data_IF_743232855524
#
_entry.id   IF_743232855524
#
_cell.length_a   1.000
_cell.length_b   1.000
_cell.length_c   1.000
_cell.angle_alpha   90.00
_cell.angle_beta   90.00
_cell.angle_gamma   90.00
#
_symmetry.space_group_name_H-M   'P 1'
#
loop_
_entity.id
_entity.type
_entity.pdbx_description
1 polymer ?
#
# COMPACT_ATOMS: atom_id res chain seq x y z
N UNK A 1 -48.45 60.77 -58.46
CA UNK A 1 -48.26 60.16 -57.47
C UNK A 1 -47.88 59.24 -57.24
N UNK A 2 -47.82 58.27 -57.85
CA UNK A 2 -47.31 57.19 -57.76
C UNK A 2 -45.80 56.96 -57.78
N UNK A 3 -44.93 57.61 -58.29
CA UNK A 3 -43.66 57.62 -58.13
C UNK A 3 -43.27 58.21 -56.54
N UNK A 4 -44.15 59.14 -56.14
CA UNK A 4 -43.55 59.55 -54.82
C UNK A 4 -44.02 58.69 -53.46
N UNK A 5 -44.73 57.58 -53.67
CA UNK A 5 -45.45 56.76 -53.05
C UNK A 5 -44.09 55.60 -52.97
N UNK A 6 -43.46 55.25 -54.46
CA UNK A 6 -42.94 54.14 -54.46
C UNK A 6 -41.03 54.31 -54.06
N UNK A 7 -40.91 55.88 -54.00
CA UNK A 7 -39.61 56.42 -53.00
C UNK A 7 -40.09 56.43 -51.35
N UNK A 8 -40.96 56.45 -51.18
CA UNK A 8 -41.04 56.48 -49.50
C UNK A 8 -40.81 55.11 -48.95
N UNK A 9 -41.62 54.31 -50.04
CA UNK A 9 -41.62 52.49 -49.83
C UNK A 9 -40.30 52.52 -49.72
N UNK A 10 -39.59 52.53 -50.82
CA UNK A 10 -37.48 52.10 -50.46
C UNK A 10 -36.83 52.92 -49.45
N UNK A 11 -37.50 54.04 -49.33
CA UNK A 11 -37.06 54.19 -47.99
C UNK A 11 -37.03 53.90 -46.60
N UNK A 12 -38.73 53.38 -46.61
CA UNK A 12 -38.74 52.50 -45.26
C UNK A 12 -38.20 51.86 -45.28
N UNK A 13 -38.33 50.92 -46.18
CA UNK A 13 -37.37 49.47 -46.55
C UNK A 13 -35.86 49.43 -46.16
N UNK A 14 -35.27 50.43 -46.90
CA UNK A 14 -33.91 50.73 -46.77
C UNK A 14 -33.82 51.50 -45.31
N UNK A 15 -34.66 51.92 -44.41
CA UNK A 15 -34.74 52.30 -42.71
C UNK A 15 -34.29 51.03 -41.88
N UNK A 16 -35.44 50.23 -42.60
CA UNK A 16 -35.52 48.95 -41.69
C UNK A 16 -34.76 47.95 -42.03
N UNK A 17 -33.98 47.79 -43.12
CA UNK A 17 -32.59 46.81 -43.31
C UNK A 17 -32.07 47.18 -42.31
N UNK A 18 -31.66 48.96 -42.48
CA UNK A 18 -30.01 49.43 -41.61
C UNK A 18 -30.64 49.11 -40.48
N UNK A 19 -31.69 49.30 -39.63
CA UNK A 19 -32.03 49.31 -38.33
C UNK A 19 -31.37 47.74 -38.00
N UNK A 20 -32.21 46.74 -39.01
CA UNK A 20 -31.55 44.90 -38.32
C UNK A 20 -30.36 45.02 -38.70
N UNK A 21 -29.32 45.39 -39.38
CA UNK A 21 -28.01 45.40 -39.46
C UNK A 21 -27.13 46.22 -38.15
N UNK A 22 -27.89 47.39 -38.06
CA UNK A 22 -27.23 48.09 -36.41
C UNK A 22 -27.48 47.18 -35.44
N UNK A 23 -28.80 46.46 -35.48
CA UNK A 23 -29.34 45.05 -34.28
C UNK A 23 -28.27 44.34 -34.48
N UNK A 24 -27.91 43.36 -35.46
CA UNK A 24 -27.18 42.41 -35.69
C UNK A 24 -25.38 42.88 -34.92
N UNK A 25 -25.12 43.87 -35.95
CA UNK A 25 -23.72 44.93 -35.19
C UNK A 25 -23.81 44.67 -34.13
N UNK A 26 -24.58 45.09 -33.00
CA UNK A 26 -24.72 45.04 -31.97
C UNK A 26 -24.69 43.56 -30.78
N UNK A 27 -25.15 43.02 -31.23
CA UNK A 27 -25.39 41.36 -31.01
C UNK A 27 -23.90 40.59 -31.37
N UNK A 28 -23.30 40.97 -32.22
CA UNK A 28 -22.04 39.97 -32.65
C UNK A 28 -21.24 39.94 -31.57
N UNK A 29 -20.84 40.98 -31.02
CA UNK A 29 -19.93 41.44 -29.92
C UNK A 29 -20.38 40.45 -28.51
N UNK A 30 -21.69 40.57 -28.08
CA UNK A 30 -22.26 39.36 -27.33
C UNK A 30 -22.77 38.27 -27.12
N UNK A 31 -22.51 37.99 -28.68
CA UNK A 31 -22.21 36.44 -29.29
C UNK A 31 -20.99 35.83 -29.04
N UNK A 32 -19.75 37.01 -29.20
CA UNK A 32 -18.57 36.55 -28.74
C UNK A 32 -18.38 36.37 -27.74
N UNK A 33 -18.93 36.99 -26.63
CA UNK A 33 -18.44 37.17 -25.54
C UNK A 33 -19.19 36.09 -24.79
N UNK A 34 -20.05 35.37 -25.03
CA UNK A 34 -20.62 34.75 -24.48
C UNK A 34 -20.16 33.28 -25.00
N UNK A 35 -19.58 33.23 -26.42
CA UNK A 35 -18.71 32.02 -26.96
C UNK A 35 -17.67 31.97 -25.93
N UNK A 36 -17.10 32.61 -25.86
CA UNK A 36 -15.62 32.89 -25.22
C UNK A 36 -16.37 32.54 -23.37
N UNK A 37 -17.03 33.19 -22.98
CA UNK A 37 -17.39 32.18 -21.50
C UNK A 37 -17.70 30.80 -21.79
N UNK A 38 -18.96 30.32 -22.66
CA UNK A 38 -19.01 28.96 -22.92
C UNK A 38 -17.95 27.99 -22.70
N UNK A 39 -16.90 28.86 -23.54
CA UNK A 39 -15.35 27.84 -24.04
C UNK A 39 -14.67 27.86 -22.60
N UNK A 40 -14.66 29.27 -21.53
CA UNK A 40 -13.74 29.36 -20.54
C UNK A 40 -14.22 28.11 -19.89
N UNK A 41 -15.94 28.11 -19.43
CA UNK A 41 -16.30 27.34 -18.12
C UNK A 41 -16.18 26.05 -18.70
N UNK A 42 -16.73 25.65 -19.92
CA UNK A 42 -15.96 24.11 -20.44
C UNK A 42 -14.15 23.54 -20.20
N UNK A 43 -13.69 24.44 -20.81
CA UNK A 43 -12.29 24.06 -19.94
C UNK A 43 -11.96 24.31 -18.96
N UNK A 44 -12.58 25.31 -17.97
CA UNK A 44 -12.30 25.34 -16.42
C UNK A 44 -13.06 23.99 -15.77
N UNK A 45 -14.09 23.32 -16.44
CA UNK A 45 -14.69 21.97 -15.76
C UNK A 45 -13.91 20.83 -16.11
N UNK A 46 -13.30 20.74 -17.29
CA UNK A 46 -12.55 19.46 -17.60
C UNK A 46 -11.40 19.52 -17.35
N UNK A 47 -10.50 21.03 -16.71
CA UNK A 47 -9.22 20.33 -15.92
C UNK A 47 -9.55 20.67 -14.71
N UNK A 48 -10.46 20.67 -14.13
CA UNK A 48 -10.82 20.50 -12.56
C UNK A 48 -11.23 19.20 -12.96
N UNK A 49 -11.87 17.90 -14.03
CA UNK A 49 -12.20 16.83 -14.12
C UNK A 49 -10.65 16.02 -14.49
N UNK A 50 -9.56 16.44 -14.81
CA UNK A 50 -8.42 15.93 -15.35
C UNK A 50 -7.40 15.81 -13.90
N UNK A 51 -7.59 17.22 -13.14
CA UNK A 51 -6.86 16.78 -12.15
C UNK A 51 -7.56 15.94 -11.11
N UNK A 52 -8.98 15.95 -10.87
CA UNK A 52 -9.14 15.17 -10.16
C UNK A 52 -8.66 13.74 -10.45
N UNK A 53 -8.83 13.16 -11.71
CA UNK A 53 -8.24 11.62 -11.99
C UNK A 53 -6.78 11.75 -11.75
N UNK A 54 -6.11 12.66 -12.07
CA UNK A 54 -4.86 12.71 -11.70
C UNK A 54 -4.61 12.31 -10.22
N UNK A 55 -4.97 12.76 -9.36
CA UNK A 55 -5.14 12.75 -8.26
C UNK A 55 -5.56 11.51 -7.45
N UNK A 56 -6.59 11.03 -8.09
CA UNK A 56 -7.16 9.25 -7.58
C UNK A 56 -5.80 8.33 -8.49
N UNK A 57 -5.57 8.61 -9.36
CA UNK A 57 -4.46 7.98 -10.04
C UNK A 57 -3.19 7.89 -9.41
N UNK A 58 -2.64 9.59 -8.97
CA UNK A 58 -1.79 9.46 -7.85
C UNK A 58 -1.61 8.42 -6.37
N UNK A 59 -2.93 8.86 -5.78
CA UNK A 59 -3.27 7.78 -4.42
C UNK A 59 -3.47 6.54 -4.98
N UNK A 60 -3.85 5.86 -6.07
CA UNK A 60 -3.67 4.27 -6.50
C UNK A 60 -1.95 4.19 -6.45
N UNK A 61 -1.35 5.09 -7.40
CA UNK A 61 0.32 4.54 -7.67
C UNK A 61 0.65 4.22 -6.20
N UNK A 62 0.62 5.39 -5.14
CA UNK A 62 1.11 5.42 -3.82
C UNK A 62 0.55 4.30 -2.91
N UNK A 63 -0.60 4.12 -3.09
CA UNK A 63 -1.40 3.09 -2.63
C UNK A 63 -0.89 1.46 -2.80
N UNK A 64 -0.28 1.27 -4.13
CA UNK A 64 0.32 0.03 -4.94
C UNK A 64 1.70 0.09 -4.12
N UNK A 65 2.48 1.28 -4.84
CA UNK A 65 3.81 0.97 -3.87
C UNK A 65 4.01 0.48 -2.32
N UNK A 66 2.94 1.19 -1.32
CA UNK A 66 3.04 1.31 -0.02
C UNK A 66 2.74 -0.13 0.35
N UNK A 67 1.45 -1.00 -0.32
CA UNK A 67 1.38 -1.83 -0.26
C UNK A 67 2.16 -3.29 -0.74
N UNK A 68 3.45 -2.93 -1.70
CA UNK A 68 4.05 -3.96 -2.24
C UNK A 68 5.00 -3.92 -1.59
N UNK A 69 5.98 -2.39 -0.94
CA UNK A 69 6.91 -2.41 0.57
C UNK A 69 6.45 -3.15 1.38
N UNK A 70 5.07 -2.94 2.30
CA UNK A 70 4.58 -3.23 3.12
C UNK A 70 4.86 -5.27 3.03
N UNK A 71 4.41 -5.95 1.49
CA UNK A 71 4.29 -7.05 1.20
C UNK A 71 5.85 -7.85 1.20
N UNK A 72 6.64 -7.04 0.94
CA UNK A 72 7.85 -7.74 0.73
C UNK A 72 8.67 -7.73 2.77
N UNK A 73 8.05 -6.41 3.07
CA UNK A 73 8.62 -6.45 4.75
C UNK A 73 8.03 -7.72 5.61
N UNK A 74 6.83 -8.24 5.32
CA UNK A 74 6.33 -9.08 6.17
C UNK A 74 6.50 -10.84 5.39
N UNK A 75 6.81 -10.58 3.82
CA UNK A 75 7.23 -12.03 3.53
C UNK A 75 8.69 -12.22 4.07
N UNK A 76 9.61 -11.02 4.84
CA UNK A 76 11.02 -11.06 5.38
C UNK A 76 10.41 -11.65 6.91
N UNK A 77 9.70 -11.49 7.52
CA UNK A 77 9.13 -11.80 8.58
C UNK A 77 8.50 -13.06 8.63
N UNK A 78 7.91 -13.24 7.96
CA UNK A 78 7.42 -14.90 7.52
C UNK A 78 8.50 -15.82 7.76
N UNK A 79 9.56 -15.68 6.37
CA UNK A 79 10.68 -16.30 6.04
C UNK A 79 11.24 -16.23 6.87
N UNK A 80 11.69 -15.15 8.29
CA UNK A 80 12.71 -15.40 9.35
C UNK A 80 11.70 -16.48 10.45
N UNK A 81 10.59 -16.20 10.79
CA UNK A 81 10.01 -16.99 11.54
C UNK A 81 9.74 -18.29 11.19
N UNK A 82 9.96 -18.95 9.68
CA UNK A 82 10.40 -20.31 9.01
C UNK A 82 11.38 -20.64 9.56
N UNK A 83 12.22 -19.95 9.04
CA UNK A 83 13.53 -20.26 9.52
C UNK A 83 13.75 -20.78 11.52
N UNK A 84 12.72 -19.60 12.02
CA UNK A 84 13.03 -20.07 13.78
C UNK A 84 12.25 -21.50 14.00
N UNK A 85 10.96 -21.79 13.20
CA UNK A 85 10.54 -22.77 12.94
C UNK A 85 11.24 -24.30 13.15
N UNK A 86 12.41 -24.12 12.32
CA UNK A 86 13.35 -25.42 11.87
C UNK A 86 14.48 -25.43 13.05
N UNK A 87 14.58 -24.37 14.10
CA UNK A 87 15.36 -24.71 14.94
C UNK A 87 14.88 -26.11 15.97
N UNK A 88 13.85 -26.77 15.81
CA UNK A 88 13.12 -27.80 16.82
C UNK A 88 14.02 -29.10 15.41
N UNK A 89 13.58 -28.95 14.68
CA UNK A 89 14.27 -30.08 14.09
C UNK A 89 15.42 -30.05 13.30
N UNK A 90 16.31 -28.92 13.66
CA UNK A 90 17.92 -28.71 13.81
C UNK A 90 18.53 -29.41 15.21
N UNK A 91 17.86 -28.63 16.01
CA UNK A 91 18.33 -29.21 17.48
C UNK A 91 18.09 -30.88 17.54
N UNK A 92 17.37 -31.44 17.33
CA UNK A 92 16.85 -33.15 16.99
C UNK A 92 18.37 -33.35 15.95
N UNK A 93 18.63 -32.85 15.12
CA UNK A 93 19.55 -33.39 14.12
C UNK A 93 21.16 -33.22 15.26
N UNK A 94 20.94 -32.10 15.58
CA UNK A 94 22.10 -32.16 16.64
C UNK A 94 22.37 -32.83 17.80
N UNK A 95 21.43 -33.20 18.64
CA UNK A 95 21.27 -34.89 19.24
C UNK A 95 21.21 -36.05 18.88
N UNK A 96 20.95 -36.14 17.41
CA UNK A 96 21.66 -37.39 16.53
C UNK A 96 23.10 -37.65 16.52
N UNK A 97 24.05 -36.47 17.16
CA UNK A 97 25.07 -36.34 16.04
C UNK A 97 25.51 -36.28 14.98
N UNK A 98 24.32 -35.59 14.03
CA UNK A 98 24.67 -35.93 12.67
C UNK A 98 24.97 -34.23 12.10
N UNK A 99 25.10 -33.35 13.46
CA UNK A 99 25.72 -31.93 13.25
C UNK A 99 26.15 -31.32 14.45
N UNK A 100 27.47 -30.71 14.36
CA UNK A 100 28.62 -30.50 15.11
C UNK A 100 27.90 -29.18 16.24
N UNK A 101 28.22 -29.00 17.16
CA UNK A 101 28.12 -27.82 17.95
C UNK A 101 28.29 -26.52 17.32
N UNK A 102 29.34 -25.92 16.44
CA UNK A 102 29.15 -25.01 15.99
C UNK A 102 28.62 -24.53 14.70
N UNK A 103 28.45 -25.52 13.86
CA UNK A 103 27.47 -25.39 12.72
C UNK A 103 26.09 -25.14 13.28
N UNK A 104 25.97 -25.60 14.66
CA UNK A 104 24.45 -25.75 15.01
C UNK A 104 24.25 -24.46 15.60
N UNK A 105 25.99 -23.48 16.64
CA UNK A 105 25.50 -22.11 16.87
C UNK A 105 25.70 -20.95 15.55
N UNK A 106 25.91 -21.34 14.79
CA UNK A 106 25.83 -20.71 13.61
C UNK A 106 24.82 -20.66 12.77
N UNK A 107 23.99 -21.72 13.04
CA UNK A 107 22.26 -21.86 12.32
C UNK A 107 21.67 -21.05 13.02
N UNK A 108 21.50 -20.92 14.40
CA UNK A 108 21.17 -19.82 15.57
C UNK A 108 21.32 -18.48 15.40
N UNK A 109 22.58 -18.01 15.60
CA UNK A 109 22.90 -16.68 15.16
C UNK A 109 22.67 -16.06 13.83
N UNK A 110 22.66 -16.57 13.06
CA UNK A 110 21.77 -16.02 11.33
C UNK A 110 20.57 -16.02 11.55
N UNK A 111 19.31 -17.08 12.05
CA UNK A 111 18.00 -17.18 12.47
C UNK A 111 17.86 -16.49 13.31
N UNK A 112 18.41 -15.31 14.78
CA UNK A 112 18.18 -14.51 15.53
C UNK A 112 18.56 -13.04 14.84
N UNK A 113 19.40 -12.93 13.92
CA UNK A 113 19.95 -11.79 13.02
C UNK A 113 18.76 -11.72 12.08
N UNK A 114 18.47 -12.58 11.44
CA UNK A 114 17.17 -12.55 10.44
C UNK A 114 16.34 -12.13 10.81
N UNK A 115 15.79 -12.88 12.20
CA UNK A 115 14.47 -12.19 12.81
C UNK A 115 14.58 -11.15 13.20
N UNK A 116 15.18 -10.12 13.84
CA UNK A 116 15.53 -9.23 14.11
C UNK A 116 15.57 -7.97 13.64
N UNK A 117 16.30 -8.16 12.40
CA UNK A 117 16.32 -7.16 11.04
C UNK A 117 14.83 -7.57 10.07
N UNK A 118 14.35 -8.58 10.60
CA UNK A 118 12.82 -8.41 9.52
C UNK A 118 12.08 -8.15 10.15
N UNK A 119 12.04 -7.74 11.94
CA UNK A 119 11.13 -7.13 12.30
C UNK A 119 11.37 -5.66 12.43
N UNK A 120 12.63 -5.59 12.74
CA UNK A 120 12.58 -4.12 12.14
C UNK A 120 12.13 -3.25 11.07
N UNK A 121 12.61 -3.99 10.00
CA UNK A 121 12.27 -3.79 8.69
C UNK A 121 10.80 -3.52 8.29
N UNK A 122 9.57 -4.33 9.27
CA UNK A 122 8.29 -4.18 8.89
C UNK A 122 8.02 -2.94 9.58
N UNK A 123 8.26 -2.59 10.70
CA UNK A 123 7.77 -1.52 11.11
C UNK A 123 8.28 0.08 10.74
N UNK A 124 9.54 -0.20 9.95
CA UNK A 124 10.16 1.25 8.85
C UNK A 124 9.47 0.86 7.72
N UNK A 125 9.29 0.40 7.25
CA UNK A 125 8.34 -0.13 5.98
C UNK A 125 6.83 0.79 6.26
N UNK A 126 6.32 0.31 7.25
CA UNK A 126 5.29 0.93 7.82
C UNK A 126 5.03 2.32 8.43
N UNK A 127 6.27 2.84 8.95
CA UNK A 127 6.43 4.22 9.09
C UNK A 127 6.51 5.10 7.73
N UNK A 128 7.04 4.42 7.35
CA UNK A 128 7.52 5.52 5.86
C UNK A 128 5.86 5.89 4.76
N UNK A 129 4.87 4.93 5.58
CA UNK A 129 3.59 4.97 4.42
C UNK A 129 2.52 4.78 5.70
N UNK A 130 2.78 5.31 6.88
CA UNK A 130 1.69 5.41 8.08
C UNK A 130 0.10 5.53 7.67
N UNK A 131 0.19 6.99 7.22
CA UNK A 131 -1.21 7.38 6.57
C UNK A 131 -1.84 6.53 5.22
N UNK A 132 -1.36 5.85 4.91
CA UNK A 132 -1.70 4.61 3.74
C UNK A 132 -2.12 3.46 4.21
N UNK A 133 -1.66 3.23 5.35
CA UNK A 133 -1.06 1.75 5.64
C UNK A 133 -2.11 1.44 6.92
N UNK A 134 -2.46 2.72 7.48
CA UNK A 134 -3.43 2.60 9.04
C UNK A 134 -4.39 1.56 9.06
N UNK A 135 -4.67 1.13 8.57
CA UNK A 135 -5.64 0.08 8.43
C UNK A 135 -5.25 -1.01 9.21
N UNK A 136 -3.49 -1.36 9.42
CA UNK A 136 -2.84 -2.40 9.23
C UNK A 136 -1.96 -2.37 10.93
N UNK A 137 -2.05 -1.38 11.20
CA UNK A 137 -1.68 -0.63 12.59
C UNK A 137 -1.43 -1.74 13.69
N UNK A 138 -2.88 -2.34 13.98
CA UNK A 138 -2.73 -3.32 15.19
C UNK A 138 -2.02 -4.34 14.87
N UNK A 139 -1.57 -4.99 13.44
CA UNK A 139 -1.15 -6.09 13.12
C UNK A 139 0.24 -6.19 12.67
N UNK A 140 0.63 -4.59 12.39
CA UNK A 140 2.11 -4.34 12.26
C UNK A 140 2.84 -4.36 13.73
N UNK A 141 1.57 -3.27 15.18
CA UNK A 141 2.52 -3.42 16.16
C UNK A 141 2.35 -5.17 16.98
N UNK A 142 1.17 -5.92 16.23
CA UNK A 142 1.25 -7.37 17.29
C UNK A 142 2.63 -8.25 16.58
N UNK A 143 3.19 -7.85 15.21
CA UNK A 143 4.19 -8.45 14.69
C UNK A 143 5.40 -7.92 15.25
N UNK A 144 5.46 -6.82 15.84
CA UNK A 144 6.98 -5.95 16.37
C UNK A 144 6.85 -6.40 17.91
N UNK A 145 5.32 -6.54 18.28
CA UNK A 145 5.70 -7.62 20.06
C UNK A 145 6.11 -8.71 20.19
N UNK A 146 5.85 -9.31 19.15
CA UNK A 146 5.97 -11.48 18.97
C UNK A 146 7.34 -11.08 18.04
N UNK A 147 7.73 -10.43 17.50
CA UNK A 147 9.12 -10.63 17.16
C UNK A 147 9.87 -9.82 18.53
N UNK A 148 9.43 -9.25 19.55
CA UNK A 148 10.75 -9.30 20.95
C UNK A 148 9.79 -10.56 21.16
N UNK A 149 9.58 -11.22 21.40
CA UNK A 149 8.55 -12.66 22.29
C UNK A 149 9.76 -13.80 22.14
N UNK A 150 9.55 -13.62 20.50
CA UNK A 150 10.22 -14.76 20.09
C UNK A 150 11.95 -14.87 19.93
N UNK A 151 12.26 -13.31 20.01
CA UNK A 151 13.65 -13.25 20.08
C UNK A 151 14.47 -14.01 21.57
N UNK A 152 13.43 -13.17 22.92
CA UNK A 152 13.72 -13.50 24.10
C UNK A 152 13.62 -15.56 24.36
N UNK A 153 12.85 -15.83 23.47
CA UNK A 153 12.95 -17.37 23.59
C UNK A 153 14.48 -17.83 22.64
N UNK A 154 14.46 -17.30 21.58
CA UNK A 154 15.51 -17.75 21.31
C UNK A 154 17.17 -17.48 22.03
N UNK A 155 17.16 -16.26 22.46
CA UNK A 155 18.46 -16.01 23.45
C UNK A 155 18.15 -16.58 24.55
N UNK A 156 17.17 -17.22 25.13
CA UNK A 156 17.09 -18.21 26.44
C UNK A 156 17.67 -19.79 26.02
N UNK A 157 17.41 -19.95 24.71
CA UNK A 157 17.46 -21.49 24.08
C UNK A 157 19.16 -20.95 23.87
N UNK A 158 19.39 -20.23 23.21
CA UNK A 158 20.57 -20.03 22.54
C UNK A 158 21.75 -20.17 23.84
N UNK A 159 21.60 -19.13 25.08
CA UNK A 159 22.09 -19.26 26.76
C UNK A 159 22.76 -20.74 26.87
N UNK A 160 21.99 -21.59 26.56
CA UNK A 160 22.37 -23.33 26.73
C UNK A 160 23.38 -23.81 26.33
N UNK A 161 23.62 -23.26 25.23
CA UNK A 161 25.02 -23.99 24.39
C UNK A 161 26.12 -22.67 24.27
N UNK A 162 26.07 -21.54 25.08
CA UNK A 162 27.18 -21.09 25.40
C UNK A 162 27.26 -20.20 26.87
N UNK A 163 26.48 -20.10 27.93
CA UNK A 163 26.45 -19.89 29.22
C UNK A 163 26.33 -20.84 30.13
N UNK A 164 24.89 -21.25 30.14
CA UNK A 164 24.15 -22.17 30.92
C UNK A 164 24.43 -23.58 30.39
N UNK A 165 25.98 -23.86 30.52
CA UNK A 165 26.32 -25.64 30.19
C UNK A 165 26.00 -26.09 31.35
N UNK A 166 24.54 -27.11 31.26
CA UNK A 166 24.19 -28.22 32.62
C UNK A 166 23.12 -28.27 33.04
N UNK A 167 22.07 -28.21 31.74
CA UNK A 167 20.60 -28.32 31.65
C UNK A 167 19.94 -29.54 31.35
N UNK A 168 18.97 -30.51 31.64
CA UNK A 168 18.56 -32.25 31.20
C UNK A 168 18.43 -31.05 29.61
N UNK A 169 18.57 -32.07 29.14
CA UNK A 169 17.66 -32.24 27.25
C UNK A 169 16.56 -31.93 27.29
N UNK A 170 15.95 -32.39 28.27
CA UNK A 170 14.29 -32.47 28.55
C UNK A 170 13.86 -30.93 28.52
N UNK A 171 14.63 -30.09 29.10
CA UNK A 171 14.54 -28.65 29.03
C UNK A 171 14.09 -28.02 27.98
N UNK A 172 15.74 -28.22 27.52
CA UNK A 172 15.80 -27.81 25.89
C UNK A 172 15.07 -28.17 24.98
N UNK A 173 14.58 -29.31 24.98
CA UNK A 173 13.63 -29.65 24.57
C UNK A 173 11.99 -28.90 24.36
N UNK A 174 11.58 -29.25 25.63
CA UNK A 174 10.53 -28.33 25.97
C UNK A 174 10.34 -26.81 25.11
N UNK A 175 11.63 -25.87 25.62
CA UNK A 175 11.64 -24.86 24.72
C UNK A 175 12.00 -24.86 23.73
N UNK A 176 12.53 -25.73 22.71
CA UNK A 176 12.21 -25.91 21.02
C UNK A 176 10.88 -26.45 20.86
N UNK A 177 9.63 -26.86 21.75
CA UNK A 177 9.07 -27.32 21.67
C UNK A 177 7.76 -25.95 21.59
N UNK A 178 7.91 -25.37 22.92
CA UNK A 178 7.37 -24.14 22.82
C UNK A 178 7.47 -22.71 21.72
N UNK A 179 8.65 -23.31 20.88
CA UNK A 179 8.90 -22.12 20.19
C UNK A 179 8.46 -22.61 18.52
N UNK A 180 8.58 -23.96 18.38
CA UNK A 180 7.82 -24.38 17.33
C UNK A 180 6.34 -24.13 17.37
N UNK A 181 5.37 -24.45 18.60
CA UNK A 181 4.15 -24.28 18.76
C UNK A 181 3.92 -22.76 18.71
N UNK A 182 4.37 -21.71 19.14
CA UNK A 182 4.11 -20.25 18.70
C UNK A 182 4.46 -20.04 17.74
N UNK A 183 5.50 -20.19 16.77
CA UNK A 183 5.65 -19.28 15.91
C UNK A 183 4.93 -20.24 14.82
N UNK A 184 4.75 -21.53 14.73
CA UNK A 184 3.56 -22.25 14.07
C UNK A 184 2.19 -21.51 13.66
N UNK A 185 1.54 -21.12 15.26
CA UNK A 185 0.62 -19.95 15.17
C UNK A 185 0.36 -18.99 14.62
N UNK A 186 1.56 -18.10 14.97
CA UNK A 186 1.69 -16.37 14.35
C UNK A 186 1.93 -16.76 12.41
N UNK A 187 2.69 -17.40 12.22
CA UNK A 187 2.27 -17.67 10.97
C UNK A 187 1.58 -18.42 9.99
N UNK A 188 1.17 -18.95 10.59
CA UNK A 188 -0.82 -18.35 10.21
C UNK A 188 -1.66 -17.09 10.10
N UNK A 189 -1.97 -16.53 10.92
CA UNK A 189 -1.94 -14.98 11.64
C UNK A 189 -1.10 -14.15 10.38
N UNK A 190 -0.14 -14.09 9.95
CA UNK A 190 0.90 -13.66 8.89
C UNK A 190 0.52 -14.04 7.80
N UNK A 191 -0.04 -15.06 7.35
CA UNK A 191 -0.52 -16.00 5.53
C UNK A 191 -1.61 -14.75 6.00
N UNK A 192 -2.46 -14.87 7.01
CA UNK A 192 -4.02 -13.92 6.68
C UNK A 192 -3.90 -12.65 6.30
N UNK A 193 -2.85 -11.88 7.34
CA UNK A 193 -2.51 -10.52 7.08
C UNK A 193 -2.00 -9.89 5.61
N UNK A 194 -1.05 -10.82 5.26
CA UNK A 194 -0.49 -11.34 3.71
C UNK A 194 -1.61 -10.60 2.63
N UNK A 195 -2.79 -12.08 2.80
CA UNK A 195 -4.35 -11.99 1.98
C UNK A 195 -4.71 -10.38 2.48
N UNK A 196 -4.88 -9.97 3.28
CA UNK A 196 -5.79 -8.87 3.44
C UNK A 196 -5.47 -7.89 2.74
N UNK A 197 -3.68 -7.88 2.99
CA UNK A 197 -3.45 -6.02 2.00
C UNK A 197 -3.07 -6.69 0.98
N UNK A 198 -3.27 -7.74 -0.19
CA UNK A 198 -3.21 -8.53 -1.32
C UNK A 198 -4.78 -8.55 -1.51
N UNK A 199 -5.98 -7.71 -1.16
CA UNK A 199 -7.24 -8.16 -1.41
C UNK A 199 -7.77 -6.56 -1.26
N UNK A 200 -6.80 -5.79 -0.45
CA UNK A 200 -7.74 -4.39 -0.08
C UNK A 200 -6.64 -3.73 -1.37
N UNK A 201 -5.39 -4.01 -1.87
CA UNK A 201 -5.05 -2.99 -3.16
C UNK A 201 -4.58 -3.53 -4.13
N UNK A 202 -4.72 -5.04 -4.28
CA UNK A 202 -4.53 -5.82 -5.69
C UNK A 202 -6.19 -6.50 -6.03
N UNK A 203 -6.75 -6.84 -5.04
CA UNK A 203 -7.98 -7.09 -5.05
C UNK A 203 -9.58 -6.81 -5.87
N UNK A 204 -9.25 -5.28 -6.05
CA UNK A 204 -10.11 -4.00 -6.92
C UNK A 204 -9.17 -3.81 -8.56
N UNK A 205 -7.89 -4.57 -8.37
CA UNK A 205 -7.28 -4.37 -9.15
C UNK A 205 -7.74 -5.56 -10.47
N UNK A 206 -7.86 -6.62 -9.63
CA UNK A 206 -7.41 -7.99 -10.69
C UNK A 206 -9.29 -8.47 -10.60
N UNK A 207 -10.07 -7.59 -10.34
CA UNK A 207 -11.75 -7.82 -10.45
C UNK A 207 -11.97 -8.91 -9.81
N UNK A 208 -11.52 -9.53 -8.79
CA UNK A 208 -11.97 -10.52 -7.80
C UNK A 208 -12.77 -9.86 -6.90
N UNK A 209 -14.05 -9.14 -6.74
CA UNK A 209 -14.51 -9.05 -4.97
C UNK A 209 -14.70 -10.19 -4.60
N UNK A 210 -14.56 -10.02 -3.45
CA UNK A 210 -14.28 -10.68 -2.53
C UNK A 210 -15.30 -10.13 -1.47
#
# INVERSE_FOLDING_TARGET
>A
MIIKEYLEFLKLLGNEVAYFFQIISGLGPLLTSLSILIVYFNVDRTQKRNRQNDVEKFKRDLGLKAADELIEAITLVKTSWQEILAIKEIYLIFLNGKVDLDTFKQYFSKAEKKQHDSTIQIVIQYKKREIILQDFSEEIEWIYEKGGSIAILINEFNSYFTENIGYSDQYIGALAEKIAKETSEDLLRINKLLQEIQNKFLGEIYGKKV
#
